data_IF_924202455806
#
_entry.id   IF_924202455806
#
_cell.length_a   1.000
_cell.length_b   1.000
_cell.length_c   1.000
_cell.angle_alpha   90.00
_cell.angle_beta   90.00
_cell.angle_gamma   90.00
#
_symmetry.space_group_name_H-M   'P 1'
#
loop_
_entity.id
_entity.type
_entity.pdbx_description
1 polymer ?
#
# COMPACT_ATOMS: atom_id res chain seq x y z
N UNK A 1 -12.91 11.06 3.24
CA UNK A 1 -11.12 10.98 2.58
C UNK A 1 -11.56 10.02 2.14
N UNK A 2 -10.98 10.45 0.11
CA UNK A 2 -10.94 9.77 -0.80
C UNK A 2 -9.92 8.32 -0.54
N UNK A 3 -8.49 8.82 -0.21
CA UNK A 3 -7.87 7.49 -0.26
C UNK A 3 -7.42 6.72 0.15
N UNK A 4 -8.87 6.43 1.73
CA UNK A 4 -9.07 5.68 2.04
C UNK A 4 -10.14 4.36 1.60
N UNK A 5 -11.14 5.28 1.16
CA UNK A 5 -12.00 4.52 0.06
C UNK A 5 -11.19 3.51 -1.39
N UNK A 6 -10.11 4.54 -1.97
CA UNK A 6 -9.57 4.20 -2.94
C UNK A 6 -9.30 2.85 -2.78
N UNK A 7 -8.01 3.06 -1.50
CA UNK A 7 -7.35 1.94 -0.96
C UNK A 7 -8.20 0.22 -0.82
N UNK A 8 -9.22 0.60 0.10
CA UNK A 8 -10.15 -0.37 0.07
C UNK A 8 -10.95 -0.35 -0.86
N UNK A 9 -11.02 0.11 -1.92
CA UNK A 9 -11.34 -0.33 -3.55
C UNK A 9 -10.50 -1.61 -4.24
N UNK A 10 -8.98 -1.14 -3.87
CA UNK A 10 -8.05 -1.95 -4.39
C UNK A 10 -8.22 -3.30 -3.74
N UNK A 11 -8.33 -3.27 -2.58
CA UNK A 11 -7.93 -4.52 -1.80
C UNK A 11 -9.19 -5.40 -2.30
N UNK A 12 -10.08 -4.86 -1.89
CA UNK A 12 -11.35 -5.65 -2.88
C UNK A 12 -11.17 -5.87 -4.24
N UNK A 13 -10.55 -5.23 -5.34
CA UNK A 13 -10.37 -5.52 -6.78
C UNK A 13 -9.66 -6.74 -6.50
N UNK A 14 -8.14 -6.70 -5.32
CA UNK A 14 -7.65 -7.65 -5.33
C UNK A 14 -7.69 -8.86 -4.62
N UNK A 15 -8.94 -8.65 -3.68
CA UNK A 15 -9.79 -9.88 -3.66
C UNK A 15 -10.45 -10.75 -4.60
N UNK A 16 -11.26 -10.13 -5.09
CA UNK A 16 -12.28 -10.57 -6.39
C UNK A 16 -11.31 -11.28 -7.49
N UNK A 17 -9.89 -11.04 -7.95
CA UNK A 17 -9.00 -11.74 -9.32
C UNK A 17 -8.20 -12.72 -8.10
N UNK A 18 -7.51 -12.47 -7.19
CA UNK A 18 -6.93 -13.91 -6.14
C UNK A 18 -7.87 -14.99 -5.78
N UNK A 19 -9.02 -14.44 -5.48
CA UNK A 19 -10.03 -15.43 -5.22
C UNK A 19 -11.22 -16.49 -6.51
N UNK A 20 -11.07 -15.79 -7.49
CA UNK A 20 -11.04 -16.14 -8.97
C UNK A 20 -10.12 -17.59 -9.44
N UNK A 21 -8.90 -16.93 -9.05
CA UNK A 21 -7.63 -17.97 -9.02
C UNK A 21 -7.36 -18.78 -8.59
N UNK A 22 -7.78 -18.94 -7.07
CA UNK A 22 -7.81 -19.58 -5.96
C UNK A 22 -6.78 -19.09 -4.93
N UNK A 23 -6.13 -18.05 -5.42
CA UNK A 23 -5.20 -17.78 -4.44
C UNK A 23 -5.51 -16.99 -2.94
N UNK A 24 -4.61 -17.51 -1.57
CA UNK A 24 -4.69 -16.42 -0.80
C UNK A 24 -3.47 -15.63 -0.63
N UNK A 25 -3.66 -14.91 -0.31
CA UNK A 25 -2.73 -13.44 0.10
C UNK A 25 -2.52 -12.71 0.97
N UNK A 26 -1.14 -12.17 1.55
CA UNK A 26 -0.90 -11.22 2.41
C UNK A 26 -0.66 -10.05 2.23
N UNK A 27 -0.87 -9.85 3.46
CA UNK A 27 -0.41 -7.50 3.09
C UNK A 27 0.51 -7.49 3.82
N UNK A 28 1.43 -6.96 3.26
CA UNK A 28 2.57 -6.01 4.21
C UNK A 28 2.42 -4.49 4.13
N UNK A 29 2.47 -4.10 5.28
CA UNK A 29 2.57 -2.02 5.43
C UNK A 29 4.13 -2.21 5.53
N UNK A 30 4.71 -1.55 4.16
CA UNK A 30 6.31 -1.07 4.08
C UNK A 30 6.46 0.26 3.96
N UNK A 31 6.96 0.67 5.46
CA UNK A 31 6.60 2.11 6.10
C UNK A 31 8.60 2.81 5.21
N UNK A 32 8.38 3.98 5.66
CA UNK A 32 9.74 4.85 5.35
C UNK A 32 10.85 4.05 5.96
N UNK A 33 11.71 4.07 4.43
CA UNK A 33 13.21 3.50 4.53
C UNK A 33 13.74 4.65 5.46
N UNK A 34 15.38 4.17 5.49
CA UNK A 34 16.32 5.86 6.30
C UNK A 34 16.21 6.41 5.09
N UNK A 35 16.41 6.25 3.78
CA UNK A 35 16.89 7.33 2.25
C UNK A 35 15.46 7.50 2.04
N UNK A 36 14.70 8.30 2.49
CA UNK A 36 13.42 9.02 1.99
C UNK A 36 13.37 10.32 1.49
N UNK A 37 12.60 10.72 0.77
CA UNK A 37 12.04 12.41 -0.01
C UNK A 37 11.25 12.86 0.63
N UNK A 38 11.10 13.58 0.69
CA UNK A 38 9.92 15.15 1.51
C UNK A 38 9.80 14.87 3.13
N UNK A 39 9.15 15.38 3.61
CA UNK A 39 8.73 15.97 4.56
C UNK A 39 8.32 14.56 5.45
N UNK A 40 8.76 14.63 6.92
CA UNK A 40 8.50 13.65 7.76
C UNK A 40 7.31 14.10 8.05
N UNK A 41 5.98 14.83 8.08
CA UNK A 41 4.90 14.86 8.47
C UNK A 41 3.79 14.75 7.43
N UNK A 42 4.71 14.86 6.28
CA UNK A 42 3.64 13.90 4.84
C UNK A 42 4.16 12.21 5.22
N UNK A 43 4.80 11.86 5.58
CA UNK A 43 5.26 11.09 5.70
C UNK A 43 4.23 9.79 7.01
N UNK A 44 4.19 10.59 7.75
CA UNK A 44 3.75 10.24 9.18
C UNK A 44 2.19 10.39 8.89
N UNK A 45 1.63 11.02 8.08
CA UNK A 45 0.02 11.19 7.64
C UNK A 45 0.13 9.88 6.55
N UNK A 46 0.98 10.05 5.50
CA UNK A 46 1.00 8.62 4.84
C UNK A 46 0.62 7.15 5.49
N UNK A 47 1.45 6.96 5.68
CA UNK A 47 1.54 6.17 6.88
C UNK A 47 -0.07 5.69 7.76
N UNK A 48 -0.27 6.50 8.32
CA UNK A 48 -1.17 6.57 9.10
C UNK A 48 -2.67 6.09 8.54
N UNK A 49 -2.62 6.82 7.44
CA UNK A 49 -3.67 6.11 6.01
C UNK A 49 -3.92 5.29 5.76
N UNK A 50 -2.41 4.67 5.56
CA UNK A 50 -2.58 3.02 4.56
C UNK A 50 -2.56 2.13 6.24
N UNK A 51 -2.11 2.76 7.32
CA UNK A 51 -2.71 1.63 8.69
C UNK A 51 -3.98 1.41 9.18
N UNK A 52 -4.27 2.65 8.88
CA UNK A 52 -6.23 2.92 9.23
C UNK A 52 -6.61 2.32 8.10
N UNK A 53 -6.12 2.42 6.78
CA UNK A 53 -6.95 1.68 6.00
C UNK A 53 -7.07 0.41 5.63
N UNK A 54 -6.00 -0.41 6.36
CA UNK A 54 -5.77 -1.74 6.42
C UNK A 54 -6.43 -2.05 7.64
N UNK A 55 -6.61 -1.17 8.87
CA UNK A 55 -7.11 -2.04 9.68
C UNK A 55 -9.08 -1.95 9.62
N UNK A 56 -9.44 -0.79 8.73
CA UNK A 56 -10.99 -1.03 8.08
C UNK A 56 -11.34 -2.33 7.53
N UNK A 57 -10.17 -2.46 6.87
CA UNK A 57 -10.68 -3.36 5.80
C UNK A 57 -10.85 -4.63 6.16
N UNK A 58 -10.00 -4.88 7.39
CA UNK A 58 -11.14 -6.52 7.92
C UNK A 58 -9.67 -7.57 7.68
N UNK A 59 -8.60 -7.26 6.68
CA UNK A 59 -8.01 -8.13 6.15
C UNK A 59 -6.32 -8.01 7.52
N UNK A 60 -6.11 -9.48 7.39
CA UNK A 60 -4.46 -9.74 8.19
C UNK A 60 -3.37 -9.24 7.41
N UNK A 61 -2.60 -7.96 8.05
CA UNK A 61 -1.86 -7.74 7.96
C UNK A 61 -0.77 -7.52 8.35
N UNK A 62 0.69 -7.46 8.18
CA UNK A 62 2.00 -7.06 8.52
C UNK A 62 2.59 -5.96 8.94
N UNK A 63 3.77 -5.62 9.97
CA UNK A 63 4.00 -4.99 9.42
C UNK A 63 5.76 -4.85 8.50
N UNK A 64 6.25 -4.39 7.73
CA UNK A 64 7.45 -4.55 7.35
C UNK A 64 8.88 -2.88 7.43
N UNK A 65 8.89 -3.26 8.58
CA UNK A 65 9.63 -1.56 9.06
C UNK A 65 10.86 -1.65 7.88
N UNK A 66 10.58 -0.31 7.08
CA UNK A 66 11.59 0.15 6.43
C UNK A 66 11.77 -0.20 5.04
N UNK A 67 11.06 -1.00 4.39
CA UNK A 67 10.41 -1.41 3.15
C UNK A 67 10.41 -0.91 2.28
N UNK A 68 9.28 0.91 2.47
CA UNK A 68 8.86 1.35 1.99
C UNK A 68 9.24 1.75 0.67
N UNK A 69 8.98 2.50 -0.84
CA UNK A 69 9.95 3.45 -1.50
C UNK A 69 10.43 4.64 -0.93
N UNK A 70 11.59 4.86 -1.38
CA UNK A 70 11.73 6.37 -1.34
C UNK A 70 11.07 7.50 -1.03
N UNK A 71 9.86 7.31 -2.14
CA UNK A 71 8.67 8.14 -1.99
C UNK A 71 7.74 8.27 -1.63
N UNK A 72 7.34 7.21 -0.93
CA UNK A 72 6.44 6.93 0.00
C UNK A 72 6.06 5.55 0.79
N UNK A 73 5.28 5.16 1.22
CA UNK A 73 4.58 4.22 1.90
C UNK A 73 3.92 2.96 1.03
N UNK A 74 3.88 1.72 1.07
CA UNK A 74 3.37 0.73 0.34
C UNK A 74 2.55 -0.36 1.03
N UNK A 75 1.52 -1.07 0.29
CA UNK A 75 1.16 -2.13 0.82
C UNK A 75 1.45 -2.79 0.04
N UNK A 76 2.37 -4.11 -0.23
CA UNK A 76 2.49 -5.19 -0.55
C UNK A 76 2.24 -6.21 -0.64
N UNK A 77 1.48 -6.96 -1.45
CA UNK A 77 0.58 -8.12 -1.89
C UNK A 77 1.47 -9.35 -2.33
N UNK A 78 1.45 -10.27 -1.27
CA UNK A 78 2.27 -11.75 -1.58
C UNK A 78 1.26 -12.94 -1.59
N UNK A 79 1.24 -13.43 -2.63
CA UNK A 79 0.80 -15.04 -2.99
C UNK A 79 1.44 -15.97 -3.22
N UNK A 80 0.75 -16.85 -2.41
CA UNK A 80 1.73 -18.63 -2.64
C UNK A 80 1.21 -19.28 -3.61
N UNK A 81 3.09 -20.15 -4.27
CA UNK A 81 1.77 -20.96 -5.29
C UNK A 81 1.34 -22.32 -4.63
N UNK A 82 1.58 -23.27 -5.79
CA UNK A 82 1.42 -24.51 -5.26
C UNK A 82 2.52 -25.28 -4.83
N UNK A 83 3.45 -24.83 -4.73
CA UNK A 83 5.13 -25.27 -3.96
C UNK A 83 5.59 -24.56 -2.69
N UNK A 84 4.54 -23.63 -2.21
CA UNK A 84 4.70 -23.00 -0.87
C UNK A 84 5.33 -22.04 -1.23
N UNK A 85 5.79 -21.39 -2.46
CA UNK A 85 6.63 -20.05 -2.59
C UNK A 85 6.14 -18.78 -2.53
N UNK A 86 6.24 -18.02 -1.88
CA UNK A 86 5.84 -16.72 -1.70
C UNK A 86 6.40 -15.52 -2.63
N UNK A 87 5.72 -14.78 -3.46
CA UNK A 87 5.51 -14.06 -4.56
C UNK A 87 5.33 -12.85 -4.27
N UNK A 88 5.97 -11.72 -4.27
CA UNK A 88 4.85 -10.24 -4.47
C UNK A 88 4.00 -10.25 -6.00
N UNK A 89 3.43 -10.11 -6.14
CA UNK A 89 2.36 -9.74 -7.05
C UNK A 89 1.68 -8.49 -7.40
N UNK A 90 1.45 -7.97 -6.38
CA UNK A 90 0.38 -6.29 -6.64
C UNK A 90 1.25 -5.67 -5.12
N UNK A 91 0.81 -4.46 -5.48
CA UNK A 91 1.61 -3.56 -4.86
C UNK A 91 0.44 -2.24 -4.77
N UNK A 92 0.07 -1.56 -3.56
CA UNK A 92 -0.56 -0.55 -3.75
C UNK A 92 0.48 0.66 -2.78
N UNK A 93 0.47 1.68 -3.84
CA UNK A 93 1.68 2.80 -3.51
C UNK A 93 1.28 4.02 -3.21
N UNK A 94 1.09 5.41 -2.27
CA UNK A 94 0.34 6.18 -1.67
C UNK A 94 1.79 7.48 -1.90
N UNK A 95 1.94 7.44 -3.73
CA UNK A 95 3.00 8.37 -3.48
C UNK A 95 2.27 10.04 -3.76
N UNK A 96 2.67 10.87 -2.44
CA UNK A 96 2.79 12.14 -2.68
C UNK A 96 3.83 13.05 -3.39
N UNK A 97 5.12 12.59 -3.33
CA UNK A 97 6.48 12.89 -4.22
C UNK A 97 6.57 13.60 -5.34
N UNK A 98 5.68 12.87 -6.51
CA UNK A 98 5.68 13.28 -7.98
C UNK A 98 4.56 14.59 -8.26
N UNK A 99 3.58 14.19 -7.16
CA UNK A 99 2.11 15.38 -7.24
C UNK A 99 3.11 16.82 -7.21
N UNK A 100 3.84 16.60 -6.44
CA UNK A 100 4.59 17.89 -5.84
C UNK A 100 5.69 18.55 -6.61
N UNK A 101 6.00 17.28 -7.17
CA UNK A 101 7.45 17.59 -7.97
C UNK A 101 7.23 18.13 -9.51
N UNK A 102 6.03 17.69 -10.13
CA UNK A 102 5.69 17.79 -11.12
C UNK A 102 4.18 19.44 -11.35
N UNK A 103 4.24 20.36 -9.98
CA UNK A 103 3.29 20.91 -9.82
C UNK A 103 1.71 20.72 -10.12
N UNK A 104 1.30 19.31 -9.84
CA UNK A 104 0.22 19.05 -10.02
C UNK A 104 -0.63 19.78 -9.36
N UNK A 105 -1.91 20.61 -9.94
CA UNK A 105 -2.78 21.38 -9.08
C UNK A 105 -4.24 20.65 -9.44
N UNK A 106 -5.25 20.65 -8.88
CA UNK A 106 -6.60 20.40 -9.35
C UNK A 106 -7.13 21.38 -9.00
N UNK A 107 -9.10 22.11 -9.81
CA UNK A 107 -9.83 22.57 -9.36
C UNK A 107 -10.96 21.83 -8.89
N UNK A 108 -11.42 22.37 -7.79
CA UNK A 108 -12.85 21.81 -6.95
C UNK A 108 -13.75 21.97 -7.13
#
# INVERSE_FOLDING_TARGET
MQIKSEIKNCLDFLKHVYGVFGFSFNLYLSTRPDDYLGELELWNKAEKQLEESLNESGFKWELNAGDGAFYGPKIDITIMDAIRRRHQCATIQLDFQLPIRFDLTYAA
#
